data_IF_163725057431
#
_entry.id   IF_163725057431
#
_cell.length_a   1.000
_cell.length_b   1.000
_cell.length_c   1.000
_cell.angle_alpha   90.00
_cell.angle_beta   90.00
_cell.angle_gamma   90.00
#
_symmetry.space_group_name_H-M   'P 1'
#
loop_
_entity.id
_entity.type
_entity.pdbx_description
1 polymer ?
#
# COMPACT_ATOMS: atom_id res chain seq x y z
N UNK A 1 26.51 -27.52 79.09
CA UNK A 1 25.12 -27.63 78.59
C UNK A 1 25.60 -26.18 77.35
N UNK A 2 25.71 -26.74 76.25
CA UNK A 2 26.05 -25.73 75.22
C UNK A 2 25.12 -26.41 73.92
N UNK A 3 24.37 -24.87 73.68
CA UNK A 3 23.62 -24.63 72.69
C UNK A 3 24.27 -24.11 71.64
N UNK A 4 24.32 -25.44 70.20
CA UNK A 4 24.59 -24.89 68.83
C UNK A 4 23.72 -24.13 67.78
N UNK A 5 24.23 -22.84 67.62
CA UNK A 5 23.30 -22.19 66.37
C UNK A 5 23.73 -22.64 65.06
N UNK A 6 22.48 -23.13 64.33
CA UNK A 6 22.43 -23.34 62.94
C UNK A 6 22.70 -22.43 62.20
N UNK A 7 23.20 -22.29 61.33
CA UNK A 7 23.16 -20.89 60.23
C UNK A 7 22.40 -21.51 59.58
N UNK A 8 21.29 -21.13 58.97
CA UNK A 8 20.35 -21.14 57.58
C UNK A 8 20.37 -20.17 56.79
N UNK A 9 21.47 -20.34 55.63
CA UNK A 9 21.94 -19.86 54.55
C UNK A 9 20.41 -20.38 53.69
N UNK A 10 19.67 -18.98 53.35
CA UNK A 10 19.18 -18.51 52.28
C UNK A 10 20.11 -18.44 51.25
N UNK A 11 19.58 -19.45 50.05
CA UNK A 11 19.77 -19.05 48.83
C UNK A 11 18.91 -18.36 47.84
N UNK A 12 19.22 -16.99 47.84
CA UNK A 12 18.45 -15.90 47.08
C UNK A 12 18.38 -16.58 45.72
N UNK A 13 17.70 -17.19 45.20
CA UNK A 13 17.07 -17.43 43.58
C UNK A 13 16.82 -16.54 42.56
N UNK A 14 17.82 -15.64 41.94
CA UNK A 14 17.40 -14.56 41.46
C UNK A 14 17.13 -15.35 40.17
N UNK A 15 15.36 -15.05 40.50
CA UNK A 15 14.94 -14.48 39.31
C UNK A 15 14.89 -13.66 38.56
N UNK A 16 15.42 -13.45 37.42
CA UNK A 16 15.48 -12.11 36.23
C UNK A 16 14.48 -12.32 35.88
N UNK A 17 13.53 -11.09 35.49
CA UNK A 17 12.37 -10.77 34.97
C UNK A 17 12.86 -10.96 33.87
N UNK A 18 11.92 -12.00 33.07
CA UNK A 18 11.69 -11.95 31.71
C UNK A 18 11.22 -10.95 31.24
N UNK A 19 11.93 -9.51 30.76
CA UNK A 19 11.71 -8.68 29.75
C UNK A 19 10.42 -9.34 28.99
N UNK A 20 9.44 -9.34 28.87
CA UNK A 20 8.32 -10.02 28.20
C UNK A 20 8.06 -8.47 27.08
N UNK A 21 8.94 -8.68 25.86
CA UNK A 21 8.70 -7.50 24.88
C UNK A 21 6.54 -7.55 24.80
N UNK A 22 6.03 -6.79 25.64
CA UNK A 22 4.72 -6.72 25.08
C UNK A 22 4.82 -5.77 24.03
N UNK A 23 4.82 -6.51 22.84
CA UNK A 23 4.30 -6.48 21.69
C UNK A 23 2.91 -6.35 21.81
N UNK A 24 1.93 -4.89 21.92
CA UNK A 24 0.44 -4.49 22.11
C UNK A 24 -0.19 -5.40 21.09
N UNK A 25 -0.83 -6.51 22.34
CA UNK A 25 -1.59 -7.52 22.03
C UNK A 25 -2.87 -6.35 22.31
N UNK A 26 -3.41 -5.97 21.26
CA UNK A 26 -4.86 -4.49 22.08
C UNK A 26 -5.80 -5.81 21.78
N UNK A 27 -7.23 -5.78 22.30
CA UNK A 27 -8.04 -6.76 22.58
C UNK A 27 -8.33 -7.34 21.17
N UNK A 28 -8.68 -8.69 20.79
CA UNK A 28 -9.26 -9.39 19.76
C UNK A 28 -10.57 -8.85 19.65
N UNK A 29 -11.69 -8.28 19.32
CA UNK A 29 -12.75 -8.31 19.12
C UNK A 29 -13.42 -8.97 17.90
N UNK A 30 -13.90 -9.72 17.64
CA UNK A 30 -14.28 -10.41 16.03
C UNK A 30 -15.35 -9.79 15.27
N UNK A 31 -14.77 -9.58 14.24
CA UNK A 31 -15.18 -8.42 13.16
C UNK A 31 -17.32 -7.93 13.60
N UNK A 32 -17.09 -7.18 14.22
CA UNK A 32 -18.78 -6.60 14.10
C UNK A 32 -19.00 -5.86 13.02
N UNK A 33 -19.82 -5.99 12.61
CA UNK A 33 -20.63 -5.45 11.51
C UNK A 33 -20.85 -3.91 11.92
N UNK A 34 -20.39 -2.92 11.54
CA UNK A 34 -20.58 -1.99 11.54
C UNK A 34 -21.50 -1.29 11.35
N UNK A 35 -22.43 -1.06 12.04
CA UNK A 35 -24.24 -0.49 11.91
C UNK A 35 -23.74 1.28 11.38
N UNK A 36 -24.83 1.63 10.35
CA UNK A 36 -24.93 2.82 9.87
C UNK A 36 -24.60 3.97 11.21
N UNK A 37 -24.77 3.67 12.12
CA UNK A 37 -24.81 4.74 13.55
C UNK A 37 -23.03 4.44 13.72
N UNK A 38 -22.81 3.85 13.99
CA UNK A 38 -21.01 3.48 13.47
C UNK A 38 -20.66 4.11 13.32
N UNK A 39 -20.81 4.39 11.61
CA UNK A 39 -19.92 4.60 10.94
C UNK A 39 -19.78 6.09 11.10
N UNK A 40 -20.63 7.20 11.38
CA UNK A 40 -20.13 8.48 12.36
C UNK A 40 -19.10 8.56 13.29
N UNK A 41 -19.00 7.48 13.85
CA UNK A 41 -17.96 7.48 14.75
C UNK A 41 -16.91 6.78 14.35
N UNK A 42 -16.46 6.30 13.70
CA UNK A 42 -15.10 5.92 12.66
C UNK A 42 -15.01 6.64 11.95
N UNK A 43 -15.34 7.74 11.66
CA UNK A 43 -15.28 9.13 10.90
C UNK A 43 -14.33 9.79 11.54
N UNK A 44 -14.36 9.69 12.87
CA UNK A 44 -13.83 10.76 14.14
C UNK A 44 -12.38 10.55 14.03
N UNK A 45 -12.04 8.92 14.11
CA UNK A 45 -10.84 8.00 14.44
C UNK A 45 -9.96 8.33 14.08
N UNK A 46 -9.54 9.20 12.78
CA UNK A 46 -8.18 9.66 11.80
C UNK A 46 -8.52 11.23 12.00
N UNK A 47 -6.87 11.55 11.25
CA UNK A 47 -7.06 12.71 10.83
C UNK A 47 -6.11 12.73 9.31
N UNK A 48 -7.06 13.94 8.63
CA UNK A 48 -6.57 13.90 6.93
C UNK A 48 -5.57 15.18 7.62
N UNK A 49 -4.51 14.60 7.82
CA UNK A 49 -3.14 15.79 8.03
C UNK A 49 -2.36 15.72 6.65
N UNK A 50 -2.73 15.76 5.93
CA UNK A 50 -1.38 15.80 4.35
C UNK A 50 -1.36 16.66 4.01
N UNK A 51 -0.15 17.24 3.68
CA UNK A 51 0.52 18.32 2.98
C UNK A 51 0.78 17.76 1.42
N UNK A 52 0.72 19.05 1.01
CA UNK A 52 1.28 18.53 -0.71
C UNK A 52 -0.06 18.70 -1.26
N UNK A 53 0.31 18.35 -2.75
CA UNK A 53 -0.60 18.16 -4.16
C UNK A 53 -2.13 18.41 -3.48
N UNK A 54 -2.91 18.43 -4.27
CA UNK A 54 -4.03 18.31 -4.31
C UNK A 54 -4.66 17.31 -5.13
N UNK A 55 -5.44 16.53 -5.60
CA UNK A 55 -5.77 15.44 -6.34
C UNK A 55 -7.32 16.07 -6.71
N UNK A 56 -7.41 16.78 -7.79
CA UNK A 56 -8.56 17.05 -8.39
C UNK A 56 -9.19 15.95 -9.41
N UNK A 57 -9.77 14.74 -9.45
CA UNK A 57 -9.96 13.90 -9.82
C UNK A 57 -11.40 14.22 -10.95
N UNK A 58 -12.37 15.02 -10.54
CA UNK A 58 -13.60 14.63 -11.16
C UNK A 58 -14.16 13.48 -11.19
N UNK A 59 -14.77 13.08 -10.36
CA UNK A 59 -15.38 11.76 -10.42
C UNK A 59 -16.60 11.57 -11.32
N UNK A 60 -17.08 10.96 -12.33
CA UNK A 60 -18.54 11.02 -12.48
C UNK A 60 -19.58 10.11 -12.12
N UNK A 61 -20.29 10.25 -12.25
CA UNK A 61 -21.36 8.97 -11.67
C UNK A 61 -21.43 7.81 -11.26
N UNK A 62 -20.43 7.24 -12.60
CA UNK A 62 -20.29 5.96 -12.07
C UNK A 62 -18.84 5.60 -11.43
N UNK A 63 -17.87 6.21 -11.72
CA UNK A 63 -17.06 6.38 -10.00
C UNK A 63 -17.31 6.41 -8.95
N UNK A 64 -18.40 7.52 -8.72
CA UNK A 64 -19.04 7.84 -7.29
C UNK A 64 -19.99 6.42 -6.82
N UNK A 65 -20.74 5.48 -7.87
CA UNK A 65 -21.84 4.53 -7.79
C UNK A 65 -20.61 3.13 -7.53
N UNK A 66 -19.31 3.30 -8.17
CA UNK A 66 -18.21 2.16 -7.60
C UNK A 66 -17.87 2.27 -6.67
N UNK A 67 -17.28 3.43 -5.67
CA UNK A 67 -16.39 4.00 -4.79
C UNK A 67 -17.20 4.54 -3.50
N UNK A 68 -18.53 4.79 -3.79
CA UNK A 68 -19.17 5.69 -2.71
C UNK A 68 -20.71 5.54 -3.18
N UNK A 69 -20.74 4.21 -2.90
CA UNK A 69 -22.26 3.88 -3.66
C UNK A 69 -23.31 4.37 -2.33
N UNK A 70 -23.37 4.76 -1.54
CA UNK A 70 -23.53 5.20 -0.19
C UNK A 70 -23.44 6.67 0.44
N UNK A 71 -22.71 7.30 -0.63
CA UNK A 71 -22.25 8.87 -0.09
C UNK A 71 -20.81 9.05 0.64
N UNK A 72 -20.54 7.67 0.83
CA UNK A 72 -18.80 7.42 1.32
C UNK A 72 -18.40 6.69 0.68
N UNK A 73 -16.93 6.26 0.98
CA UNK A 73 -16.19 5.29 0.99
C UNK A 73 -16.12 4.65 2.07
N UNK A 74 -16.03 3.57 2.13
CA UNK A 74 -15.81 2.61 2.95
C UNK A 74 -13.82 1.73 2.38
N UNK A 75 -13.33 2.19 3.58
CA UNK A 75 -11.99 1.84 2.97
C UNK A 75 -11.36 0.73 4.15
N UNK A 76 -11.07 -0.63 3.46
CA UNK A 76 -10.77 -1.57 4.67
C UNK A 76 -8.77 -1.76 4.73
N UNK A 77 -8.58 -1.22 6.07
CA UNK A 77 -7.36 -1.64 6.52
C UNK A 77 -6.44 -2.68 7.26
N UNK A 78 -5.80 -3.44 6.41
CA UNK A 78 -5.47 -4.45 8.04
C UNK A 78 -3.98 -3.30 8.60
N UNK A 79 -4.46 -3.29 10.10
CA UNK A 79 -3.62 -2.24 10.38
C UNK A 79 -2.21 -3.16 11.31
N UNK A 80 -2.56 -4.41 10.99
CA UNK A 80 -1.07 -5.27 11.45
C UNK A 80 -0.18 -5.13 10.41
N UNK A 81 -0.35 -4.67 8.99
CA UNK A 81 0.59 -4.17 8.23
C UNK A 81 0.68 -2.60 8.19
N UNK A 82 1.53 -2.38 9.08
CA UNK A 82 1.99 -0.72 9.37
C UNK A 82 2.68 -0.26 8.05
N UNK A 83 2.91 -1.26 7.01
CA UNK A 83 3.45 -0.27 5.45
C UNK A 83 2.11 0.17 4.59
N UNK A 84 0.44 -0.10 5.61
CA UNK A 84 -0.61 0.25 5.08
C UNK A 84 -1.18 1.62 6.15
N UNK A 85 -1.36 0.63 6.81
CA UNK A 85 -1.76 1.27 8.31
C UNK A 85 -1.78 0.73 9.51
N UNK A 86 -1.36 1.73 10.63
CA UNK A 86 -0.93 1.47 11.99
C UNK A 86 -2.34 2.00 12.84
N UNK A 87 -2.28 1.43 14.25
CA UNK A 87 -3.06 1.97 14.87
C UNK A 87 -2.92 2.20 16.34
N UNK A 88 -2.94 3.22 16.88
CA UNK A 88 -2.56 4.11 17.94
C UNK A 88 -3.39 3.16 19.11
N UNK A 89 -1.89 2.67 19.86
CA UNK A 89 -2.82 1.83 21.18
C UNK A 89 -3.63 2.59 21.87
N UNK A 90 -3.59 3.96 22.51
CA UNK A 90 -4.38 4.67 23.29
C UNK A 90 -5.82 5.57 22.94
N UNK A 91 -5.44 5.48 21.85
CA UNK A 91 -6.21 6.66 21.12
C UNK A 91 -7.21 5.90 19.83
N UNK A 92 -6.76 4.70 19.77
CA UNK A 92 -7.51 3.68 18.70
C UNK A 92 -7.60 4.39 16.85
N UNK A 93 -6.82 5.73 17.02
CA UNK A 93 -6.84 5.99 16.04
C UNK A 93 -5.78 5.50 14.44
N UNK A 94 -6.09 5.48 13.25
CA UNK A 94 -5.38 4.90 12.16
C UNK A 94 -4.46 5.93 11.87
N UNK A 95 -3.12 5.65 11.41
CA UNK A 95 -2.58 6.82 10.91
C UNK A 95 -1.44 5.83 9.91
N UNK A 96 -0.60 6.20 8.97
CA UNK A 96 0.31 5.32 7.93
C UNK A 96 -0.26 5.87 6.59
N UNK A 97 0.97 5.37 5.40
CA UNK A 97 0.59 5.92 4.30
C UNK A 97 -0.87 5.35 3.44
N UNK A 98 -1.63 4.73 3.39
CA UNK A 98 -3.08 4.35 3.40
C UNK A 98 -4.13 5.74 4.13
N UNK A 99 -3.75 5.59 5.11
CA UNK A 99 -5.01 6.73 5.63
C UNK A 99 -4.41 8.30 4.45
N UNK A 100 -3.18 8.46 4.73
CA UNK A 100 -2.31 9.34 3.70
C UNK A 100 -3.16 9.48 2.61
N UNK A 101 -2.40 8.32 2.05
CA UNK A 101 -3.47 8.44 0.65
C UNK A 101 -5.24 8.20 0.11
N UNK A 102 -5.95 7.58 1.17
CA UNK A 102 -7.17 7.81 1.45
C UNK A 102 -7.94 9.42 1.74
N UNK A 103 -7.38 9.68 2.51
CA UNK A 103 -7.32 11.02 2.91
C UNK A 103 -7.18 12.49 1.53
N UNK A 104 -6.35 12.10 0.74
CA UNK A 104 -5.87 12.48 -0.58
C UNK A 104 -7.04 12.05 -1.83
N UNK A 105 -7.63 11.00 -2.04
CA UNK A 105 -8.76 10.28 -2.45
C UNK A 105 -9.90 11.20 -1.74
N UNK A 106 -10.07 10.92 -1.71
CA UNK A 106 -11.48 11.37 -0.53
C UNK A 106 -11.58 13.30 -0.97
N UNK A 107 -10.68 13.61 -0.70
CA UNK A 107 -10.67 15.20 -1.20
C UNK A 107 -10.95 15.74 -2.79
N UNK A 108 -9.92 14.37 -3.51
CA UNK A 108 -10.60 14.02 -5.15
C UNK A 108 -11.89 13.76 -5.47
N UNK A 109 -12.76 12.73 -4.47
CA UNK A 109 -13.55 12.09 -5.20
C UNK A 109 -15.02 12.94 -4.58
N UNK A 110 -14.54 14.03 -3.78
CA UNK A 110 -15.69 15.20 -2.99
C UNK A 110 -16.38 14.22 -2.13
N UNK A 111 -16.08 13.03 -1.41
CA UNK A 111 -16.81 12.72 -0.44
C UNK A 111 -15.63 12.03 0.45
N UNK A 112 -16.87 11.83 1.83
CA UNK A 112 -15.99 11.29 3.10
C UNK A 112 -15.56 9.27 3.29
N UNK A 113 -14.34 9.87 3.03
CA UNK A 113 -14.39 7.71 3.73
C UNK A 113 -14.38 7.71 5.15
N UNK A 114 -14.53 6.68 5.44
CA UNK A 114 -14.42 5.89 6.56
C UNK A 114 -13.35 4.76 6.62
N UNK A 115 -12.64 4.80 7.37
CA UNK A 115 -11.54 3.62 7.86
C UNK A 115 -12.87 2.33 8.83
N UNK A 116 -12.29 0.98 8.03
CA UNK A 116 -12.46 0.08 8.65
C UNK A 116 -11.10 -1.31 9.01
N UNK A 117 -11.28 -0.96 9.82
CA UNK A 117 -9.81 -1.36 10.73
C UNK A 117 -10.20 -3.03 10.50
N UNK A 118 -8.88 -4.02 10.32
CA UNK A 118 -8.64 -5.50 10.77
C UNK A 118 -7.23 -5.84 10.60
N UNK A 119 -7.65 -7.01 11.93
CA UNK A 119 -6.33 -7.57 12.34
C UNK A 119 -6.22 -8.37 11.42
N UNK A 120 -5.74 -8.26 10.61
CA UNK A 120 -4.82 -9.22 9.61
C UNK A 120 -5.79 -9.41 8.04
N UNK A 121 -5.08 -10.19 7.34
CA UNK A 121 -5.86 -10.45 6.09
C UNK A 121 -7.42 -11.16 6.44
N UNK A 122 -7.25 -12.42 7.16
CA UNK A 122 -8.17 -13.48 6.82
C UNK A 122 -9.91 -12.20 7.44
N UNK A 123 -9.57 -11.87 8.61
CA UNK A 123 -10.52 -10.80 8.68
C UNK A 123 -11.05 -9.89 7.69
N UNK A 124 -9.98 -9.16 6.66
CA UNK A 124 -10.43 -8.30 6.05
C UNK A 124 -11.09 -9.03 4.60
N UNK A 125 -10.48 -10.08 4.68
CA UNK A 125 -11.00 -10.87 3.84
C UNK A 125 -12.92 -11.20 3.87
N UNK A 126 -13.26 -11.68 4.90
CA UNK A 126 -14.43 -12.14 5.67
C UNK A 126 -15.26 -10.43 5.30
N UNK A 127 -14.75 -9.53 5.92
CA UNK A 127 -15.20 -7.91 5.66
C UNK A 127 -16.00 -8.16 3.60
N UNK A 128 -14.88 -8.19 3.17
CA UNK A 128 -15.62 -8.48 1.32
C UNK A 128 -16.47 -9.06 1.12
N UNK A 129 -16.76 -10.43 1.64
CA UNK A 129 -17.47 -11.32 1.88
C UNK A 129 -19.03 -10.75 2.44
N UNK A 130 -18.93 -9.91 3.51
CA UNK A 130 -19.90 -9.04 3.46
C UNK A 130 -20.51 -8.23 3.66
N UNK A 131 -19.58 -7.56 2.32
CA UNK A 131 -19.56 -6.15 1.75
C UNK A 131 -19.41 -5.28 2.95
N UNK A 132 -18.25 -5.37 3.38
CA UNK A 132 -18.44 -4.22 4.43
C UNK A 132 -17.50 -2.85 3.98
N UNK A 133 -16.70 -2.97 2.99
CA UNK A 133 -15.84 -1.92 2.12
C UNK A 133 -16.38 -1.69 0.66
N UNK A 134 -15.77 -0.89 0.29
CA UNK A 134 -15.67 -0.28 -1.33
C UNK A 134 -14.49 -0.56 -1.77
N UNK A 135 -12.99 -0.32 -0.99
CA UNK A 135 -11.83 -0.08 -1.22
C UNK A 135 -10.85 -0.84 0.08
N UNK A 136 -9.66 -1.53 -0.54
CA UNK A 136 -9.15 -1.80 0.43
C UNK A 136 -7.11 -1.59 0.06
N UNK A 137 -6.81 -1.55 1.41
CA UNK A 137 -5.33 -1.05 1.45
C UNK A 137 -4.89 -2.69 1.98
N UNK A 138 -3.89 -3.98 1.37
CA UNK A 138 -3.47 -4.96 1.82
C UNK A 138 -2.97 -5.70 1.35
N UNK A 139 -3.28 -5.64 0.10
CA UNK A 139 -2.61 -6.53 -1.01
C UNK A 139 -1.48 -6.54 -1.72
N UNK A 140 -0.46 -7.59 -2.43
CA UNK A 140 0.35 -7.64 -3.16
C UNK A 140 -0.43 -8.11 -4.36
N UNK A 141 -0.19 -7.53 -5.64
CA UNK A 141 -1.00 -7.20 -7.11
C UNK A 141 -0.64 -8.67 -8.25
N UNK A 142 0.45 -9.52 -7.41
CA UNK A 142 0.96 -10.32 -8.14
C UNK A 142 0.39 -11.47 -7.39
N UNK A 143 -0.48 -11.40 -5.76
CA UNK A 143 -1.07 -12.42 -5.40
C UNK A 143 -2.18 -12.49 -4.35
N UNK A 144 -2.98 -11.74 -5.68
CA UNK A 144 -4.53 -11.31 -5.15
C UNK A 144 -5.17 -12.68 -4.92
N UNK A 145 -5.91 -12.75 -3.96
CA UNK A 145 -7.11 -13.67 -3.25
C UNK A 145 -8.25 -13.32 -4.05
N UNK A 146 -8.67 -14.36 -4.36
CA UNK A 146 -10.16 -14.66 -5.54
C UNK A 146 -11.12 -13.69 -5.07
N UNK A 147 -11.86 -12.65 -5.47
CA UNK A 147 -13.11 -11.78 -5.60
C UNK A 147 -12.40 -10.33 -5.40
N UNK A 148 -11.11 -10.04 -5.59
CA UNK A 148 -11.12 -8.69 -5.73
C UNK A 148 -9.80 -8.45 -6.79
N UNK A 149 -9.78 -6.90 -7.23
CA UNK A 149 -8.76 -6.84 -7.95
C UNK A 149 -7.95 -5.84 -7.86
N UNK A 150 -6.83 -5.50 -8.51
CA UNK A 150 -6.15 -4.63 -7.45
C UNK A 150 -6.06 -3.52 -8.66
N UNK A 151 -5.62 -2.36 -8.49
CA UNK A 151 -4.99 -1.40 -8.79
C UNK A 151 -4.02 -1.46 -9.29
N UNK A 152 -2.78 -0.37 -9.72
CA UNK A 152 -1.49 -0.42 -10.20
C UNK A 152 -0.87 -0.07 -8.60
N UNK A 153 0.48 -0.93 -8.78
CA UNK A 153 1.01 -0.53 -7.40
C UNK A 153 1.52 0.60 -6.53
N UNK A 154 1.39 1.02 -5.05
CA UNK A 154 2.14 2.10 -5.02
C UNK A 154 3.27 1.87 -3.96
N UNK A 155 3.63 1.00 -3.71
CA UNK A 155 4.39 0.54 -2.67
C UNK A 155 4.92 -0.61 -2.64
N UNK A 156 6.28 -0.84 -2.85
CA UNK A 156 7.09 -1.88 -2.46
C UNK A 156 7.60 -2.00 -1.43
N UNK A 157 7.35 -3.58 -0.94
CA UNK A 157 8.08 -3.61 0.31
C UNK A 157 8.86 -4.65 -0.05
N UNK A 158 10.19 -4.65 1.11
CA UNK A 158 11.41 -5.94 0.84
C UNK A 158 10.89 -6.82 1.81
N UNK A 159 10.85 -7.84 1.83
CA UNK A 159 10.89 -9.28 2.50
C UNK A 159 11.85 -9.92 2.96
N UNK A 160 12.37 -10.26 3.51
CA UNK A 160 13.24 -11.02 4.19
C UNK A 160 13.07 -11.77 5.20
N UNK A 161 13.99 -12.66 6.29
CA UNK A 161 13.77 -13.16 7.55
C UNK A 161 14.49 -12.17 7.90
N UNK A 162 14.29 -12.18 9.38
CA UNK A 162 14.54 -12.20 10.67
C UNK A 162 14.88 -13.37 11.35
N UNK A 163 15.91 -13.58 11.76
CA UNK A 163 16.65 -14.32 12.58
C UNK A 163 17.95 -14.18 14.07
N UNK A 164 17.66 -14.83 15.03
CA UNK A 164 18.25 -15.02 15.81
C UNK A 164 20.06 -14.31 16.20
N UNK A 165 20.42 -13.83 16.62
CA UNK A 165 21.83 -13.23 16.62
C UNK A 165 22.72 -14.26 16.19
N UNK A 166 22.72 -15.42 16.92
CA UNK A 166 23.26 -16.68 16.79
C UNK A 166 22.82 -17.37 15.36
N UNK A 167 22.17 -17.30 14.59
CA UNK A 167 21.41 -18.29 14.21
C UNK A 167 22.38 -18.60 13.03
N UNK A 168 22.45 -19.37 12.16
CA UNK A 168 23.77 -20.08 11.33
C UNK A 168 23.25 -19.57 9.73
N UNK A 169 22.11 -18.75 9.86
CA UNK A 169 21.87 -18.48 8.58
C UNK A 169 22.65 -16.77 7.67
N UNK A 170 23.05 -16.94 6.63
CA UNK A 170 23.86 -15.59 6.37
C UNK A 170 22.84 -15.19 5.50
N UNK A 171 22.27 -15.56 4.40
CA UNK A 171 21.35 -15.43 3.38
C UNK A 171 20.05 -15.99 3.40
N UNK A 172 19.20 -15.56 2.30
CA UNK A 172 17.86 -15.92 2.25
C UNK A 172 18.01 -17.71 2.33
N UNK A 173 18.43 -17.82 1.38
CA UNK A 173 18.63 -19.24 0.71
C UNK A 173 19.18 -20.46 1.71
N UNK A 174 19.81 -20.12 2.79
CA UNK A 174 19.90 -20.96 3.63
C UNK A 174 18.82 -20.99 4.64
N UNK A 175 17.75 -20.91 4.53
CA UNK A 175 16.60 -20.88 5.29
C UNK A 175 15.93 -22.06 4.41
N UNK A 176 15.65 -22.29 3.58
CA UNK A 176 15.00 -23.32 3.34
C UNK A 176 15.70 -24.39 3.28
N UNK A 177 15.73 -25.11 4.21
CA UNK A 177 16.19 -26.45 4.91
C UNK A 177 15.66 -27.72 5.68
N UNK A 178 15.88 -28.86 5.76
CA UNK A 178 15.19 -29.76 6.58
C UNK A 178 14.91 -29.22 8.02
N UNK A 179 14.36 -29.50 8.44
CA UNK A 179 14.11 -29.11 9.98
C UNK A 179 13.77 -27.66 10.65
N UNK A 180 14.28 -26.69 9.90
CA UNK A 180 13.64 -25.21 9.53
C UNK A 180 11.78 -24.84 10.08
N UNK A 181 11.97 -24.13 11.04
CA UNK A 181 10.46 -23.42 10.73
C UNK A 181 10.36 -22.23 11.15
N UNK A 182 9.94 -21.73 10.29
CA UNK A 182 9.57 -20.26 9.93
C UNK A 182 8.28 -19.53 9.99
N UNK A 183 8.01 -18.63 11.00
CA UNK A 183 6.67 -17.93 11.06
C UNK A 183 6.30 -16.79 10.76
N UNK A 184 5.37 -16.65 10.24
CA UNK A 184 4.42 -15.65 9.19
C UNK A 184 3.28 -15.96 9.06
N UNK A 185 3.20 -14.58 9.20
CA UNK A 185 1.23 -14.18 9.82
C UNK A 185 0.50 -14.43 8.53
N UNK A 186 -0.78 -15.36 8.44
CA UNK A 186 -1.31 -15.90 7.86
C UNK A 186 -2.14 -14.95 6.78
N UNK A 187 -1.78 -15.48 5.19
CA UNK A 187 -2.35 -14.64 4.22
C UNK A 187 -1.77 -13.58 3.87
N UNK A 188 -0.94 -13.10 4.37
CA UNK A 188 0.59 -12.09 4.60
C UNK A 188 1.22 -12.79 2.87
N UNK A 189 1.65 -11.74 1.98
CA UNK A 189 2.00 -11.69 0.65
C UNK A 189 3.86 -13.19 1.01
N UNK A 190 4.43 -13.03 1.65
CA UNK A 190 5.65 -13.32 2.88
C UNK A 190 4.86 -14.72 2.88
N UNK A 191 3.39 -15.33 3.04
CA UNK A 191 3.05 -17.07 3.58
C UNK A 191 2.45 -17.27 2.39
N UNK A 192 2.13 -16.40 1.02
CA UNK A 192 1.45 -16.72 0.24
C UNK A 192 2.46 -17.37 -0.84
N UNK A 193 3.47 -16.45 -0.82
CA UNK A 193 5.00 -16.38 -1.59
C UNK A 193 5.64 -17.79 -0.99
N UNK A 194 5.93 -18.12 -0.16
CA UNK A 194 6.63 -19.30 0.60
C UNK A 194 5.68 -20.37 0.77
N UNK A 195 4.38 -20.56 0.92
CA UNK A 195 3.53 -21.68 0.83
C UNK A 195 3.76 -22.22 -1.02
N UNK A 196 4.32 -21.59 -1.97
CA UNK A 196 4.17 -21.77 -2.81
C UNK A 196 5.92 -21.93 -3.75
N UNK A 197 7.03 -21.54 -2.62
CA UNK A 197 8.58 -21.73 -3.35
C UNK A 197 9.30 -22.61 -2.30
N UNK A 198 8.35 -22.62 -0.70
CA UNK A 198 9.62 -23.20 -0.06
C UNK A 198 9.59 -24.47 -0.88
N UNK A 199 10.39 -25.62 -0.21
CA UNK A 199 10.95 -26.91 -0.32
C UNK A 199 11.14 -27.95 0.85
N UNK A 200 11.47 -27.01 1.50
CA UNK A 200 12.25 -28.30 2.71
C UNK A 200 11.52 -27.33 3.92
N UNK A 201 11.84 -25.94 4.37
CA UNK A 201 11.11 -25.65 5.93
C UNK A 201 9.49 -25.37 5.40
N UNK A 202 9.22 -25.23 7.06
CA UNK A 202 7.95 -25.57 7.66
C UNK A 202 7.59 -23.89 7.82
N UNK A 203 6.49 -23.67 6.84
CA UNK A 203 5.98 -22.64 7.70
C UNK A 203 4.81 -22.42 9.00
N UNK A 204 5.54 -22.14 10.00
CA UNK A 204 4.47 -21.75 11.27
C UNK A 204 3.52 -20.25 10.91
N UNK A 205 2.13 -20.56 10.35
CA UNK A 205 1.17 -19.57 10.40
C UNK A 205 1.00 -18.62 11.94
N UNK A 206 0.52 -17.81 11.86
CA UNK A 206 0.26 -17.05 12.86
C UNK A 206 -0.88 -15.54 12.46
N UNK A 207 -1.96 -15.58 13.33
CA UNK A 207 -2.54 -14.59 13.17
C UNK A 207 -2.37 -13.48 12.45
N UNK A 208 -1.02 -12.84 13.05
CA UNK A 208 -0.95 -11.49 13.23
C UNK A 208 0.93 -11.70 13.19
N UNK A 209 1.69 -10.26 12.57
CA UNK A 209 3.31 -10.75 12.78
C UNK A 209 3.38 -10.38 14.11
N UNK A 210 3.15 -9.54 15.03
CA UNK A 210 3.53 -9.81 16.93
C UNK A 210 3.72 -11.12 16.94
N UNK A 211 2.81 -11.80 16.86
CA UNK A 211 2.54 -13.19 16.87
C UNK A 211 3.70 -13.72 16.66
N UNK A 212 4.08 -14.04 15.33
CA UNK A 212 5.10 -14.60 14.44
C UNK A 212 6.42 -14.10 14.96
N UNK A 213 6.46 -12.99 15.62
CA UNK A 213 7.75 -12.31 16.31
C UNK A 213 8.29 -13.06 17.44
N UNK A 214 6.71 -13.45 18.48
CA UNK A 214 6.70 -13.67 19.59
C UNK A 214 7.35 -15.13 19.68
N UNK A 215 7.01 -16.35 18.53
CA UNK A 215 7.62 -17.48 18.52
C UNK A 215 9.25 -17.64 18.11
N UNK A 216 9.87 -16.27 17.23
CA UNK A 216 11.45 -16.42 16.97
C UNK A 216 11.80 -15.62 18.38
N UNK A 217 11.35 -14.96 19.22
CA UNK A 217 11.67 -14.68 20.67
C UNK A 217 11.36 -15.52 21.41
N UNK A 218 10.53 -16.65 21.98
CA UNK A 218 10.58 -17.58 22.37
C UNK A 218 11.32 -18.75 21.90
N UNK A 219 12.10 -18.90 20.60
CA UNK A 219 12.99 -19.93 20.56
C UNK A 219 12.05 -21.35 19.34
N UNK A 220 10.45 -20.71 19.12
CA UNK A 220 9.61 -22.03 18.82
C UNK A 220 9.90 -22.18 17.43
N UNK A 221 10.44 -21.31 16.63
CA UNK A 221 11.15 -21.15 15.38
C UNK A 221 12.40 -20.40 15.33
N UNK A 222 12.44 -21.06 14.02
CA UNK A 222 14.64 -20.46 13.77
C UNK A 222 14.53 -19.33 12.92
N UNK A 223 13.60 -18.49 12.12
CA UNK A 223 13.50 -17.43 11.34
C UNK A 223 11.45 -16.90 11.22
N UNK A 224 11.42 -15.31 11.38
CA UNK A 224 10.56 -14.97 10.82
C UNK A 224 10.66 -14.69 9.78
N UNK A 225 9.44 -14.46 9.17
CA UNK A 225 9.29 -14.49 7.80
C UNK A 225 8.74 -12.88 7.06
N UNK A 226 9.06 -11.66 6.68
CA UNK A 226 8.11 -10.23 6.82
C UNK A 226 8.83 -9.48 5.86
N UNK A 227 8.12 -7.89 6.14
CA UNK A 227 9.00 -6.47 5.57
C UNK A 227 9.92 -6.47 6.58
N UNK A 228 10.49 -5.00 6.31
CA UNK A 228 11.97 -4.75 7.27
C UNK A 228 11.70 -3.63 8.10
N UNK A 229 10.09 -3.50 8.01
CA UNK A 229 9.24 -2.57 8.50
C UNK A 229 9.60 -1.82 10.17
N UNK A 230 8.89 -1.41 10.80
CA UNK A 230 9.36 -0.86 12.58
C UNK A 230 8.88 -2.09 13.43
N UNK A 231 7.73 -3.06 13.20
CA UNK A 231 7.65 -3.89 14.35
C UNK A 231 8.68 -5.22 14.27
N UNK A 232 9.41 -4.92 13.07
CA UNK A 232 10.64 -6.03 13.31
C UNK A 232 12.27 -5.28 13.26
N UNK A 233 12.20 -4.34 13.49
CA UNK A 233 13.39 -2.74 13.81
C UNK A 233 12.57 -2.68 15.79
N UNK A 234 11.64 -2.74 16.17
CA UNK A 234 11.24 -2.85 17.24
C UNK A 234 11.93 -4.09 18.12
N UNK A 235 11.22 -5.16 17.52
CA UNK A 235 11.94 -6.50 18.14
C UNK A 235 13.19 -6.68 18.04
N UNK A 236 14.42 -6.80 17.02
CA UNK A 236 15.63 -6.49 17.12
C UNK A 236 16.20 -5.27 18.19
N UNK A 237 15.79 -3.95 18.42
CA UNK A 237 16.12 -2.98 19.65
C UNK A 237 15.91 -4.06 20.80
N UNK A 238 14.85 -4.98 20.96
CA UNK A 238 14.10 -5.17 22.51
C UNK A 238 15.06 -6.68 22.51
N UNK A 239 15.15 -7.14 21.65
CA UNK A 239 15.16 -8.71 21.56
C UNK A 239 16.31 -9.60 21.18
N UNK A 240 16.93 -8.84 20.97
CA UNK A 240 18.07 -9.14 19.54
C UNK A 240 17.64 -9.57 18.21
N UNK A 241 18.51 -10.14 17.67
CA UNK A 241 18.29 -10.78 15.86
C UNK A 241 19.14 -9.70 15.19
N UNK A 242 18.96 -10.12 13.88
CA UNK A 242 19.38 -9.51 12.20
C UNK A 242 18.81 -10.05 11.32
N UNK A 243 18.23 -9.05 10.52
CA UNK A 243 17.68 -9.12 9.09
C UNK A 243 18.84 -9.69 8.32
N UNK A 244 18.38 -11.06 7.74
CA UNK A 244 19.20 -11.26 6.14
C UNK A 244 19.76 -10.66 4.92
N UNK A 245 20.31 -10.00 4.55
CA UNK A 245 20.75 -9.19 3.52
C UNK A 245 20.38 -8.75 2.57
N UNK A 246 19.83 -9.87 2.01
CA UNK A 246 19.12 -9.94 0.53
C UNK A 246 17.35 -10.29 0.64
N UNK A 247 16.67 -9.89 0.15
CA UNK A 247 15.04 -10.32 0.04
C UNK A 247 14.89 -11.63 -0.71
N UNK A 248 13.60 -12.65 -0.36
CA UNK A 248 13.36 -13.38 -0.87
C UNK A 248 11.79 -12.72 -1.45
N UNK A 249 11.46 -11.98 -1.26
CA UNK A 249 10.43 -11.40 -2.20
C UNK A 249 10.36 -9.59 -1.96
N UNK A 250 10.03 -8.90 -3.05
CA UNK A 250 9.86 -7.76 -3.18
C UNK A 250 7.83 -7.35 -2.78
N UNK A 251 7.46 -7.44 -2.11
CA UNK A 251 5.62 -7.57 -2.40
C UNK A 251 4.79 -5.79 -2.87
N UNK A 252 4.48 -5.52 -3.86
CA UNK A 252 4.47 -4.58 -4.35
C UNK A 252 2.80 -4.55 -3.79
N UNK A 253 2.35 -3.47 -2.65
CA UNK A 253 0.86 -3.51 -2.43
C UNK A 253 0.35 -2.30 -3.36
N UNK A 254 -0.82 -2.95 -3.34
CA UNK A 254 -2.25 -2.15 -4.39
C UNK A 254 -3.11 -1.68 -3.15
N UNK A 255 -4.00 -0.71 -3.96
CA UNK A 255 -5.12 -0.65 -3.41
C UNK A 255 -6.14 -1.64 -4.42
N UNK A 256 -6.92 -2.18 -3.28
CA UNK A 256 -8.00 -3.76 -4.33
C UNK A 256 -9.02 -2.96 -4.15
N UNK A 257 -10.40 -3.53 -5.24
CA UNK A 257 -11.39 -3.16 -4.85
C UNK A 257 -12.24 -4.49 -5.32
N UNK A 258 -13.53 -4.82 -4.56
CA UNK A 258 -14.04 -6.02 -5.30
C UNK A 258 -13.90 -6.47 -6.61
N UNK A 259 -14.17 -7.35 -7.23
CA UNK A 259 -14.75 -7.99 -8.77
C UNK A 259 -16.21 -7.27 -8.46
N UNK A 260 -16.85 -6.97 -8.19
CA UNK A 260 -18.57 -6.56 -8.30
C UNK A 260 -18.00 -4.97 -9.05
N UNK A 261 -17.11 -4.33 -8.17
CA UNK A 261 -16.90 -3.03 -8.68
C UNK A 261 -16.58 -3.50 -10.38
N UNK A 262 -15.57 -4.13 -10.42
CA UNK A 262 -15.03 -3.91 -11.80
C UNK A 262 -16.21 -4.64 -12.34
N UNK A 263 -16.66 -5.58 -12.45
CA UNK A 263 -18.47 -5.84 -13.20
C UNK A 263 -19.32 -4.59 -13.54
N UNK A 264 -19.53 -4.21 -12.58
CA UNK A 264 -20.67 -2.61 -12.73
C UNK A 264 -20.11 -2.06 -13.77
N UNK A 265 -18.79 -1.49 -13.55
CA UNK A 265 -18.82 -0.52 -14.59
C UNK A 265 -17.43 -0.22 -14.73
N UNK A 266 -16.20 -0.82 -13.82
CA UNK A 266 -14.86 -0.44 -13.36
C UNK A 266 -14.53 0.69 -13.59
N UNK A 267 -15.42 1.61 -13.47
CA UNK A 267 -15.16 3.13 -13.17
C UNK A 267 -14.15 3.61 -12.29
N UNK A 268 -14.63 2.62 -11.13
CA UNK A 268 -13.79 3.18 -9.59
C UNK A 268 -12.43 2.36 -9.46
N UNK A 269 -12.11 1.53 -10.30
CA UNK A 269 -10.48 0.96 -10.55
C UNK A 269 -9.96 1.92 -11.42
N UNK A 270 -10.59 2.19 -12.41
CA UNK A 270 -9.33 3.15 -13.36
C UNK A 270 -9.57 4.26 -12.47
N UNK A 271 -10.31 4.99 -11.59
CA UNK A 271 -10.16 6.51 -11.16
C UNK A 271 -8.85 6.10 -10.54
N UNK A 272 -9.00 4.79 -9.28
CA UNK A 272 -8.01 4.89 -8.52
C UNK A 272 -6.50 4.43 -9.12
N UNK A 273 -6.17 4.01 -10.43
CA UNK A 273 -5.42 4.01 -11.21
C UNK A 273 -4.68 5.15 -11.29
N UNK A 274 -5.63 6.05 -12.14
CA UNK A 274 -5.37 7.49 -12.10
C UNK A 274 -4.77 8.21 -10.95
N UNK A 275 -5.34 8.02 -9.77
CA UNK A 275 -4.77 8.37 -8.50
C UNK A 275 -3.60 7.86 -8.26
N UNK A 276 -3.42 6.85 -8.20
CA UNK A 276 -2.32 6.32 -7.70
C UNK A 276 -1.34 6.58 -8.56
N UNK A 277 -1.36 6.84 -10.24
CA UNK A 277 -0.07 7.52 -11.07
C UNK A 277 0.14 8.96 -10.30
N UNK A 278 -0.92 9.72 -10.39
CA UNK A 278 -0.90 11.12 -9.46
C UNK A 278 0.00 11.28 -8.45
N UNK A 279 -0.23 10.06 -7.65
CA UNK A 279 -0.01 10.28 -5.96
C UNK A 279 1.80 9.71 -6.13
N UNK A 280 2.24 9.05 -7.25
CA UNK A 280 3.60 8.78 -7.49
C UNK A 280 4.56 9.45 -8.24
N UNK A 281 3.48 10.53 -9.23
CA UNK A 281 4.61 11.14 -9.79
C UNK A 281 4.77 12.95 -8.37
N UNK A 282 3.44 13.15 -7.94
CA UNK A 282 3.73 14.20 -7.03
C UNK A 282 4.65 13.83 -5.48
N UNK A 283 5.28 12.70 -5.49
CA UNK A 283 5.81 12.72 -4.38
C UNK A 283 5.11 12.08 -3.12
N UNK A 284 3.61 12.09 -3.19
CA UNK A 284 2.73 11.81 -2.26
C UNK A 284 2.88 10.51 -1.68
N UNK A 285 3.04 9.72 -2.53
CA UNK A 285 3.31 8.41 -1.56
C UNK A 285 5.15 8.50 -1.08
N UNK A 286 5.31 9.02 -1.33
CA UNK A 286 7.12 8.84 -1.15
C UNK A 286 6.67 9.63 0.49
N UNK A 287 6.00 10.69 0.52
CA UNK A 287 5.84 11.22 1.66
C UNK A 287 5.02 10.76 2.44
N UNK A 288 4.19 9.70 2.60
CA UNK A 288 3.59 9.08 3.29
C UNK A 288 4.20 8.11 4.11
N UNK A 289 4.91 7.48 3.80
CA UNK A 289 6.10 6.39 3.57
C UNK A 289 7.18 6.90 4.72
N UNK A 290 7.71 7.98 4.44
CA UNK A 290 8.67 8.75 5.44
C UNK A 290 8.03 9.25 6.55
N UNK A 291 6.67 10.16 6.43
CA UNK A 291 5.94 10.29 7.64
C UNK A 291 5.70 9.33 8.40
N UNK A 292 5.76 7.90 7.84
CA UNK A 292 5.36 6.52 8.49
C UNK A 292 6.44 5.73 9.50
N UNK A 293 7.90 6.46 8.28
CA UNK A 293 9.10 5.83 9.00
C UNK A 293 8.98 4.43 8.53
N UNK A 294 8.57 3.76 7.08
CA UNK A 294 8.52 2.40 7.16
C UNK A 294 10.09 2.14 6.31
N UNK A 295 10.89 1.38 7.10
CA UNK A 295 12.35 0.82 6.85
C UNK A 295 11.87 -0.56 5.56
N UNK A 296 12.52 -0.46 4.61
CA UNK A 296 12.68 -1.39 3.74
C UNK A 296 11.49 -1.32 2.74
N UNK A 297 10.36 0.33 2.64
CA UNK A 297 8.81 0.34 1.53
C UNK A 297 9.72 1.46 0.75
N UNK A 298 9.46 1.58 -0.20
CA UNK A 298 10.12 2.17 -1.23
C UNK A 298 8.30 2.51 -2.58
N UNK A 299 8.65 3.58 -3.28
CA UNK A 299 8.04 3.74 -4.34
C UNK A 299 8.06 2.98 -5.36
N UNK A 300 6.85 2.17 -5.71
CA UNK A 300 6.84 1.32 -6.68
C UNK A 300 7.29 1.86 -8.41
N UNK A 301 7.88 1.08 -9.34
CA UNK A 301 8.22 2.55 -10.44
C UNK A 301 7.13 2.67 -10.94
N UNK A 302 7.25 3.70 -11.92
CA UNK A 302 6.46 4.23 -13.00
C UNK A 302 5.90 3.18 -13.57
N UNK A 303 4.29 3.22 -14.16
CA UNK A 303 4.08 2.33 -15.59
C UNK A 303 4.77 2.73 -16.86
N UNK A 304 5.09 1.72 -17.43
CA UNK A 304 5.46 2.46 -18.35
C UNK A 304 4.71 4.20 -19.69
N UNK A 305 5.75 4.52 -20.38
CA UNK A 305 4.73 5.69 -20.86
C UNK A 305 3.85 5.81 -21.70
N UNK A 306 3.24 4.00 -22.30
CA UNK A 306 2.29 3.91 -23.40
C UNK A 306 1.12 4.28 -22.05
N UNK A 307 1.03 3.18 -20.95
CA UNK A 307 0.38 2.82 -19.93
C UNK A 307 -0.35 3.66 -19.25
N UNK A 308 0.64 4.78 -19.20
CA UNK A 308 0.44 6.46 -18.31
C UNK A 308 -0.33 7.31 -19.18
N UNK A 309 -0.02 7.32 -20.46
CA UNK A 309 -0.96 8.29 -21.54
C UNK A 309 -2.35 7.32 -21.50
N UNK A 310 -2.24 6.39 -21.87
CA UNK A 310 -3.77 5.69 -21.39
C UNK A 310 -4.68 6.00 -20.14
N UNK A 311 -3.86 6.60 -19.26
CA UNK A 311 -4.60 7.14 -17.76
C UNK A 311 -4.58 8.13 -18.09
N UNK A 312 -3.81 9.25 -18.73
CA UNK A 312 -4.73 10.60 -19.19
C UNK A 312 -5.49 10.40 -19.77
N UNK A 313 -5.69 9.69 -21.38
CA UNK A 313 -7.13 9.64 -22.17
C UNK A 313 -8.36 9.45 -21.25
N UNK A 314 -7.95 8.46 -20.13
CA UNK A 314 -8.98 8.49 -19.15
C UNK A 314 -9.58 9.18 -18.76
N UNK A 315 -8.75 10.07 -17.92
CA UNK A 315 -9.00 11.45 -17.24
C UNK A 315 -9.85 12.44 -17.92
N UNK A 316 -8.84 12.60 -19.83
CA UNK A 316 -9.45 13.74 -20.47
C UNK A 316 -11.24 13.31 -20.90
N UNK A 317 -11.06 11.71 -21.05
CA UNK A 317 -12.84 10.84 -20.92
C UNK A 317 -13.90 11.18 -19.99
N UNK A 318 -13.58 11.07 -18.70
CA UNK A 318 -14.21 12.11 -17.51
C UNK A 318 -14.23 13.67 -17.51
N UNK A 319 -13.31 14.08 -17.60
CA UNK A 319 -13.71 15.72 -18.12
C UNK A 319 -14.18 15.84 -18.80
N UNK A 320 -14.81 15.45 -19.89
CA UNK A 320 -16.11 15.36 -21.10
C UNK A 320 -17.04 14.18 -20.28
N UNK A 321 -17.36 13.56 -19.73
CA UNK A 321 -18.30 13.16 -18.87
C UNK A 321 -19.04 14.01 -18.10
N UNK A 322 -18.11 14.76 -17.29
CA UNK A 322 -18.64 15.42 -16.39
C UNK A 322 -18.80 16.80 -16.45
N UNK A 323 -18.68 17.24 -18.45
CA UNK A 323 -18.82 18.35 -18.67
C UNK A 323 -18.00 19.43 -18.36
N UNK A 324 -17.38 19.24 -18.02
CA UNK A 324 -15.84 20.26 -17.64
C UNK A 324 -15.60 20.43 -19.18
N UNK A 325 -14.99 19.84 -20.25
CA UNK A 325 -14.93 20.18 -20.93
C UNK A 325 -15.61 18.97 -22.18
N UNK A 326 -16.22 20.13 -23.33
CA UNK A 326 -16.59 20.10 -24.34
C UNK A 326 -16.46 18.60 -25.38
N UNK A 327 -16.98 17.95 -25.98
CA UNK A 327 -16.84 16.55 -26.83
C UNK A 327 -15.37 17.67 -28.07
N UNK A 328 -15.84 18.56 -28.33
CA UNK A 328 -14.71 18.94 -29.24
C UNK A 328 -12.72 19.62 -28.46
N UNK A 329 -13.30 19.74 -27.51
CA UNK A 329 -12.32 20.33 -26.03
C UNK A 329 -11.10 18.90 -25.75
N UNK A 330 -12.44 17.98 -25.28
CA UNK A 330 -11.85 16.13 -25.05
C UNK A 330 -11.03 15.73 -26.52
N UNK A 331 -11.88 16.06 -27.57
CA UNK A 331 -11.38 15.21 -28.52
C UNK A 331 -9.59 16.34 -29.13
N UNK A 332 -10.05 17.39 -28.93
CA UNK A 332 -8.36 17.95 -29.19
C UNK A 332 -7.34 17.56 -28.47
N UNK A 333 -7.71 17.15 -27.00
CA UNK A 333 -6.53 16.43 -26.18
C UNK A 333 -6.66 15.00 -26.56
N UNK A 334 -7.34 14.51 -26.50
CA UNK A 334 -6.95 12.71 -27.03
C UNK A 334 -6.53 12.27 -28.19
N UNK A 335 -6.88 13.39 -28.90
CA UNK A 335 -5.77 12.83 -30.56
C UNK A 335 -4.74 13.03 -30.65
N UNK A 336 -3.75 14.23 -29.33
CA UNK A 336 -2.52 14.30 -29.34
C UNK A 336 -1.92 13.22 -28.09
N UNK A 337 -2.66 12.53 -27.35
CA UNK A 337 -2.15 11.41 -26.33
C UNK A 337 -2.26 9.99 -27.25
N UNK A 338 -3.58 9.20 -28.36
CA UNK A 338 -3.26 8.65 -29.19
C UNK A 338 -2.43 8.71 -29.86
N UNK A 339 -1.65 9.86 -30.40
CA UNK A 339 -0.72 9.67 -31.46
C UNK A 339 0.43 9.60 -30.65
N UNK A 340 0.66 9.89 -29.62
CA UNK A 340 1.72 9.83 -28.48
C UNK A 340 2.03 8.18 -28.11
N UNK A 341 1.09 7.50 -27.84
CA UNK A 341 0.90 6.11 -28.11
C UNK A 341 1.36 5.34 -28.75
N UNK A 342 0.93 5.69 -30.24
CA UNK A 342 0.87 5.73 -31.66
C UNK A 342 2.45 5.36 -32.16
N UNK A 343 3.20 6.73 -31.54
CA UNK A 343 4.66 7.23 -31.86
C UNK A 343 5.29 6.37 -31.19
N UNK A 344 4.89 5.94 -29.69
CA UNK A 344 5.63 5.27 -28.46
C UNK A 344 5.97 3.88 -28.97
N UNK A 345 5.52 3.33 -29.98
CA UNK A 345 4.40 2.24 -30.93
C UNK A 345 5.37 1.55 -31.71
N UNK A 346 5.89 2.79 -32.63
CA UNK A 346 7.08 2.39 -33.56
C UNK A 346 8.17 3.07 -33.16
N UNK A 347 8.58 2.54 -32.17
CA UNK A 347 9.64 3.55 -31.76
C UNK A 347 10.41 5.20 -31.81
N UNK A 348 9.81 5.68 -32.10
CA UNK A 348 9.59 7.16 -32.54
C UNK A 348 9.52 8.18 -31.73
N UNK A 349 10.01 7.69 -30.24
CA UNK A 349 10.21 8.34 -28.71
C UNK A 349 9.96 10.15 -29.40
N UNK A 350 11.08 10.46 -29.76
CA UNK A 350 11.08 12.35 -30.38
C UNK A 350 9.78 12.64 -30.74
N UNK A 351 9.21 11.73 -31.97
CA UNK A 351 7.83 12.02 -32.26
C UNK A 351 6.67 12.11 -31.17
N UNK A 352 6.85 10.87 -30.47
CA UNK A 352 5.94 11.35 -28.92
C UNK A 352 5.83 12.42 -28.44
N UNK A 353 6.99 12.71 -28.04
CA UNK A 353 7.59 13.64 -26.98
C UNK A 353 6.53 14.82 -28.19
N UNK A 354 6.88 14.96 -29.13
CA UNK A 354 6.39 16.28 -29.49
C UNK A 354 4.85 16.61 -29.36
N UNK A 355 3.86 15.28 -29.68
CA UNK A 355 2.65 15.11 -29.12
C UNK A 355 2.13 15.04 -28.02
N UNK A 356 3.15 14.63 -26.90
CA UNK A 356 2.79 15.20 -25.53
C UNK A 356 3.41 16.55 -25.08
N UNK A 357 3.79 17.72 -25.64
CA UNK A 357 4.35 18.65 -25.78
C UNK A 357 2.88 19.62 -26.31
N UNK A 358 2.48 19.19 -27.55
CA UNK A 358 1.09 19.78 -27.80
C UNK A 358 -0.03 19.41 -26.85
N UNK A 359 -0.06 18.57 -26.32
CA UNK A 359 -0.65 17.78 -25.46
C UNK A 359 -0.77 18.91 -23.98
N UNK A 360 0.42 19.12 -23.57
CA UNK A 360 0.55 20.16 -22.33
C UNK A 360 0.25 21.37 -22.87
N UNK A 361 0.73 21.86 -24.01
CA UNK A 361 0.38 23.89 -24.22
C UNK A 361 -1.06 23.88 -24.62
N UNK A 362 -1.72 22.48 -25.00
CA UNK A 362 -3.41 22.74 -24.75
C UNK A 362 -4.26 22.48 -23.39
N UNK A 363 -3.58 21.93 -22.35
CA UNK A 363 -4.28 21.72 -21.45
C UNK A 363 -3.87 22.79 -20.60
N UNK A 364 -2.89 23.85 -20.73
CA UNK A 364 -2.17 25.42 -20.54
C UNK A 364 -3.00 26.54 -20.51
N UNK A 365 -3.02 26.15 -22.36
CA UNK A 365 -4.18 27.20 -22.69
C UNK A 365 -5.53 26.77 -22.15
N UNK A 366 -5.87 25.79 -22.31
CA UNK A 366 -7.83 25.44 -21.29
C UNK A 366 -7.43 26.20 -19.75
N UNK A 367 -6.63 26.21 -19.23
CA UNK A 367 -6.30 26.44 -17.77
C UNK A 367 -6.29 27.84 -17.90
N UNK A 368 -5.46 28.95 -18.73
CA UNK A 368 -5.69 30.12 -18.61
C UNK A 368 -6.63 30.95 -19.48
N UNK A 369 -7.15 29.80 -19.86
CA UNK A 369 -9.09 30.25 -20.89
C UNK A 369 -9.67 30.37 -19.47
N UNK A 370 -9.58 29.79 -18.53
CA UNK A 370 -10.46 28.86 -17.25
C UNK A 370 -11.75 28.00 -17.82
N UNK A 371 -11.35 27.40 -18.33
CA UNK A 371 -11.95 25.79 -18.81
C UNK A 371 -11.15 24.96 -17.65
N UNK A 372 -10.49 24.82 -17.58
CA UNK A 372 -9.77 24.20 -16.34
C UNK A 372 -10.22 24.40 -15.52
N UNK A 373 -9.67 24.41 -14.21
CA UNK A 373 -9.54 24.82 -12.90
C UNK A 373 -7.93 24.53 -12.94
N UNK A 374 -7.36 25.14 -11.86
CA UNK A 374 -5.88 25.56 -11.37
C UNK A 374 -5.57 23.35 -11.47
N UNK A 375 -5.81 23.20 -10.26
CA UNK A 375 -6.15 21.67 -10.26
C UNK A 375 -5.81 20.63 -11.41
N UNK A 376 -7.24 20.30 -12.18
CA UNK A 376 -7.44 19.95 -13.32
C UNK A 376 -5.95 19.83 -14.13
N UNK A 377 -6.14 21.13 -14.24
CA UNK A 377 -4.99 21.42 -15.39
C UNK A 377 -3.09 21.00 -14.79
N UNK A 378 -3.03 21.30 -13.65
CA UNK A 378 -2.08 20.58 -13.01
C UNK A 378 -1.89 19.34 -12.58
N UNK A 379 -3.13 18.62 -12.68
CA UNK A 379 -2.99 17.17 -12.41
C UNK A 379 -2.51 16.28 -13.80
N UNK A 380 -3.16 17.14 -14.92
CA UNK A 380 -2.81 16.40 -16.39
C UNK A 380 -1.52 16.80 -16.56
N UNK A 381 -0.89 18.04 -16.43
CA UNK A 381 0.47 18.36 -16.93
C UNK A 381 1.62 17.96 -15.47
N UNK A 382 1.90 18.01 -14.92
CA UNK A 382 2.38 16.87 -13.80
C UNK A 382 2.64 15.24 -14.54
N UNK A 383 1.24 14.81 -14.77
CA UNK A 383 1.70 13.19 -15.30
C UNK A 383 2.49 13.67 -17.26
N UNK A 384 1.66 13.84 -17.58
CA UNK A 384 2.23 14.61 -18.51
C UNK A 384 4.02 15.07 -19.14
N UNK A 385 4.09 15.56 -18.42
CA UNK A 385 6.09 16.15 -18.00
C UNK A 385 6.32 14.99 -16.93
N UNK A 386 6.28 14.09 -16.07
CA UNK A 386 7.00 12.96 -15.91
C UNK A 386 7.14 12.27 -17.48
N UNK A 387 5.84 11.61 -17.87
CA UNK A 387 6.24 10.78 -18.97
C UNK A 387 7.09 11.67 -19.79
N UNK A 388 7.39 12.27 -20.44
CA UNK A 388 8.36 13.29 -20.80
C UNK A 388 9.73 12.66 -20.12
N UNK A 389 10.37 13.33 -19.51
CA UNK A 389 11.04 13.59 -18.89
C UNK A 389 12.05 11.47 -18.63
N UNK A 390 10.83 10.96 -18.24
CA UNK A 390 11.41 9.55 -18.53
C UNK A 390 11.55 8.62 -19.65
N UNK A 391 10.84 9.41 -20.69
CA UNK A 391 11.14 9.25 -22.46
C UNK A 391 12.78 9.37 -22.79
N UNK A 392 12.51 10.54 -21.86
CA UNK A 392 14.05 11.51 -22.55
C UNK A 392 15.32 10.88 -21.75
N UNK A 393 14.97 10.59 -20.75
CA UNK A 393 16.12 9.36 -19.83
C UNK A 393 16.36 8.06 -20.80
N UNK A 394 15.03 7.42 -21.00
CA UNK A 394 15.57 6.19 -21.68
C UNK A 394 16.29 6.34 -23.22
N UNK A 395 16.18 7.66 -23.40
CA UNK A 395 16.86 7.96 -25.22
C UNK A 395 18.33 8.30 -24.62
N UNK A 396 18.80 8.66 -23.71
CA UNK A 396 20.20 8.98 -23.27
C UNK A 396 20.72 7.64 -22.60
N UNK A 397 19.91 6.69 -22.27
CA UNK A 397 20.52 5.60 -21.76
C UNK A 397 20.79 4.81 -22.99
N UNK A 398 19.74 4.80 -23.30
CA UNK A 398 20.05 3.84 -24.84
C UNK A 398 20.85 4.35 -26.21
N UNK A 399 21.43 5.62 -25.89
CA UNK A 399 22.67 5.61 -26.79
C UNK A 399 23.96 5.29 -26.50
N UNK A 400 24.47 4.32 -25.66
CA UNK A 400 25.46 3.58 -25.07
C UNK A 400 25.26 2.17 -24.82
N UNK A 401 24.45 1.81 -26.59
CA UNK A 401 24.45 0.01 -26.51
C UNK A 401 25.26 0.01 -28.24
#
# INVERSE_FOLDING_TARGET
MKATRGTLVWLAALVAPALACNLDTGPTAPGALIRADQVAAAVSSFVCDVDGATWEGDPDAAVLHDLAPNGVTRVGFNYNNRNNAARDPITGALTGPGIDMSCKLAQGTHVPFVAIAYLGVPPLLAGLANSDWDAAFAFDQTLEPPGITAAIPHIGVDNTYLVRGDAPFQKVADVDAPGVRISVAQGSSPDIYLGRTLKYATLVRTAATPQALDLLGTGQVDAFAGGRGPQVIAFIACCGGRLLPDNFLIANLAIVVPDTVVSRSGAGLQYINEFVDWAKTTGLVQLAIDRAKQGGTHVTPALPPAQRIGLLLHHVTRLVTTGVLNGGQGNALAVKLQGAVEKLADDETEAAMSKLGAFINQVEAFRDAGVLSEGQGASLLEIARDVMARATERLALGGVG
#
